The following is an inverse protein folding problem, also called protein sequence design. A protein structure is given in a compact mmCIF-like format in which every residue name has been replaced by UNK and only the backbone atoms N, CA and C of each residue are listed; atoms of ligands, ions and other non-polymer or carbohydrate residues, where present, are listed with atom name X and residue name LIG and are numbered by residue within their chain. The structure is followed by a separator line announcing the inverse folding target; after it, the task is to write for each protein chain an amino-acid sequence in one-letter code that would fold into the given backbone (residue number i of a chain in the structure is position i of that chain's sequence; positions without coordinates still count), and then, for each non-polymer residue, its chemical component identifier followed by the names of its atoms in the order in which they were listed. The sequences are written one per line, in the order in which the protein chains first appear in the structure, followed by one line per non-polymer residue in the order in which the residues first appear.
data_IF_006301031282
#
_entry.id   IF_006301031282
#
_cell.length_a   1.000
_cell.length_b   1.000
_cell.length_c   1.000
_cell.angle_alpha   90.00
_cell.angle_beta   90.00
_cell.angle_gamma   90.00
#
_symmetry.space_group_name_H-M   'P 1'
#
loop_
_entity.id
_entity.type
_entity.pdbx_description
1 polymer ?
#
# COMPACT_ATOMS: atom_id res chain seq x y z
N UNK A 1 17.38 18.88 19.81
CA UNK A 1 16.03 18.43 18.98
C UNK A 1 16.41 18.80 17.63
N UNK A 2 16.04 18.12 17.01
CA UNK A 2 15.77 18.10 15.50
C UNK A 2 14.68 18.47 14.95
N UNK A 3 14.33 19.79 13.97
CA UNK A 3 12.92 19.83 13.34
C UNK A 3 13.06 18.73 12.31
N UNK A 4 11.92 17.78 12.30
CA UNK A 4 12.07 16.44 10.96
C UNK A 4 11.13 17.20 9.76
N UNK A 5 10.08 16.96 9.75
CA UNK A 5 8.51 16.94 8.85
C UNK A 5 7.64 17.27 9.58
N UNK A 6 6.90 18.40 8.70
CA UNK A 6 5.04 18.90 9.45
C UNK A 6 4.33 17.80 9.80
N UNK A 7 3.74 18.00 10.28
CA UNK A 7 2.56 17.21 10.96
C UNK A 7 1.49 16.95 10.20
N UNK A 8 0.80 15.95 10.09
CA UNK A 8 -0.24 15.46 9.26
C UNK A 8 -1.13 16.83 8.36
N UNK A 9 -1.84 17.32 9.01
CA UNK A 9 -2.25 18.25 8.69
C UNK A 9 -2.16 19.13 8.09
N UNK A 10 -0.57 20.12 8.52
CA UNK A 10 0.30 20.75 8.06
C UNK A 10 0.84 20.02 6.32
N UNK A 11 1.32 18.98 6.72
CA UNK A 11 2.09 18.43 5.65
C UNK A 11 0.42 18.15 4.18
N UNK A 12 -0.39 17.74 4.63
CA UNK A 12 -1.52 18.33 3.01
C UNK A 12 -1.71 19.48 2.87
N UNK A 13 -1.93 20.16 3.66
CA UNK A 13 -2.35 22.24 3.69
C UNK A 13 -0.86 22.40 2.56
N UNK A 14 0.23 22.21 2.47
CA UNK A 14 1.27 21.93 1.45
C UNK A 14 1.29 21.41 0.40
N UNK A 15 0.78 20.37 0.90
CA UNK A 15 0.45 19.36 -0.79
C UNK A 15 -0.77 19.50 -1.80
N UNK A 16 -1.85 20.23 -0.86
CA UNK A 16 -3.13 20.48 -1.47
C UNK A 16 -2.67 21.68 -3.03
N UNK A 17 -2.32 22.94 -1.80
CA UNK A 17 -1.31 24.14 -2.48
C UNK A 17 -0.23 23.95 -3.69
N UNK A 18 0.54 22.89 -3.39
CA UNK A 18 1.42 22.51 -5.06
C UNK A 18 0.82 21.80 -5.67
N UNK A 19 -0.27 21.03 -5.28
CA UNK A 19 -1.11 20.01 -6.71
C UNK A 19 -1.84 21.49 -7.40
N UNK A 20 -2.08 22.16 -6.70
CA UNK A 20 -3.18 22.77 -7.34
C UNK A 20 -2.22 24.09 -8.28
N UNK A 21 -1.21 24.14 -7.74
CA UNK A 21 0.11 25.20 -8.12
C UNK A 21 0.32 24.37 -9.46
N UNK A 22 0.52 22.99 -9.51
CA UNK A 22 0.99 22.25 -10.52
C UNK A 22 -0.47 21.94 -11.42
N UNK A 23 -1.21 21.90 -11.80
CA UNK A 23 -2.61 22.25 -12.48
C UNK A 23 -2.50 23.24 -13.49
N UNK A 24 -2.32 23.96 -13.13
CA UNK A 24 -1.93 25.57 -13.56
C UNK A 24 -0.67 26.13 -14.35
N UNK A 25 0.49 25.22 -13.85
CA UNK A 25 1.86 25.54 -14.41
C UNK A 25 2.32 23.85 -15.34
N UNK A 26 3.41 24.45 -15.92
CA UNK A 26 4.27 23.25 -16.44
C UNK A 26 5.54 22.93 -15.41
N UNK A 27 5.11 21.73 -14.74
CA UNK A 27 5.97 21.57 -13.82
C UNK A 27 7.17 20.20 -13.79
N UNK A 28 7.85 19.87 -13.36
CA UNK A 28 9.10 18.77 -13.64
C UNK A 28 9.50 18.40 -12.16
N UNK A 29 9.11 17.27 -11.54
CA UNK A 29 8.12 16.33 -12.35
C UNK A 29 6.86 17.20 -12.19
N UNK A 30 5.61 16.65 -12.67
CA UNK A 30 4.58 17.15 -13.46
C UNK A 30 3.47 17.14 -12.03
N UNK A 31 3.70 16.23 -10.99
CA UNK A 31 3.10 15.82 -10.02
C UNK A 31 3.85 16.56 -8.78
N UNK A 32 3.85 17.10 -7.26
CA UNK A 32 4.36 17.15 -6.69
C UNK A 32 4.53 15.55 -5.52
N UNK A 33 5.54 15.39 -5.05
CA UNK A 33 5.71 13.97 -4.50
C UNK A 33 4.23 14.09 -2.91
N UNK A 34 3.90 12.63 -3.09
CA UNK A 34 2.65 12.61 -1.93
C UNK A 34 3.22 12.67 -0.51
N UNK A 35 2.45 13.32 0.16
CA UNK A 35 2.86 13.02 1.79
C UNK A 35 2.68 11.62 2.70
N UNK A 36 3.39 11.30 3.77
CA UNK A 36 3.18 10.49 4.50
C UNK A 36 2.75 10.23 5.70
N UNK A 37 1.18 10.63 5.58
CA UNK A 37 0.73 11.10 6.71
C UNK A 37 -0.44 10.00 7.49
N UNK A 38 -1.10 9.47 6.24
CA UNK A 38 -2.16 8.24 6.70
C UNK A 38 -1.86 6.88 6.60
N UNK A 39 -2.19 5.98 5.58
CA UNK A 39 -1.46 4.61 5.35
C UNK A 39 0.12 5.00 5.46
N UNK A 40 0.63 5.49 4.70
CA UNK A 40 1.69 5.66 4.44
C UNK A 40 2.52 6.30 5.69
N UNK A 41 1.80 6.43 6.95
CA UNK A 41 2.24 7.02 8.59
C UNK A 41 2.56 6.13 9.13
N UNK A 42 1.80 5.12 8.66
CA UNK A 42 1.86 3.68 9.90
C UNK A 42 3.14 2.29 9.16
N UNK A 43 3.54 3.08 7.76
CA UNK A 43 4.47 1.79 7.29
C UNK A 43 5.26 3.18 7.04
N UNK A 44 6.37 4.21 7.54
CA UNK A 44 7.32 4.82 7.35
C UNK A 44 7.88 5.45 8.77
N UNK A 45 9.28 5.19 8.30
CA UNK A 45 10.09 5.77 9.86
C UNK A 45 10.39 7.03 9.69
N UNK A 46 10.71 7.94 10.17
CA UNK A 46 11.15 9.33 10.57
C UNK A 46 11.94 9.41 9.71
N UNK A 47 13.19 8.65 9.20
CA UNK A 47 13.74 8.76 8.08
C UNK A 47 13.64 9.30 6.60
N UNK A 48 12.33 8.09 6.47
CA UNK A 48 11.79 7.77 5.57
C UNK A 48 10.79 9.26 4.89
N UNK A 49 9.84 9.62 5.96
CA UNK A 49 9.17 10.95 6.11
C UNK A 49 10.23 12.00 5.87
N UNK A 50 11.39 12.51 6.46
CA UNK A 50 12.17 13.69 6.38
C UNK A 50 12.64 13.62 5.21
N UNK A 51 13.00 11.91 4.36
CA UNK A 51 13.35 12.38 3.15
C UNK A 51 12.49 12.81 1.98
N UNK A 52 11.13 12.29 2.47
CA UNK A 52 9.99 12.77 1.26
C UNK A 52 9.51 14.52 1.72
N UNK A 53 9.96 14.67 3.03
CA UNK A 53 9.70 15.94 2.95
C UNK A 53 10.37 17.08 2.31
N UNK A 54 11.83 16.35 2.10
CA UNK A 54 13.15 17.46 1.77
C UNK A 54 12.44 17.48 0.11
N UNK A 55 12.33 16.13 -0.47
CA UNK A 55 11.50 15.76 -1.77
C UNK A 55 10.66 16.74 -2.32
N UNK A 56 9.44 17.20 -1.56
CA UNK A 56 8.59 18.07 -1.95
C UNK A 56 9.42 19.37 -1.52
N UNK A 57 10.15 19.90 -0.94
CA UNK A 57 10.62 21.40 -0.41
C UNK A 57 11.35 21.05 -2.10
N UNK A 58 12.51 20.05 -2.57
CA UNK A 58 13.00 19.71 -3.63
C UNK A 58 12.66 20.52 -4.69
N UNK A 59 11.15 19.76 -4.78
CA UNK A 59 10.23 20.14 -5.83
C UNK A 59 9.73 21.15 -6.27
N UNK A 60 9.10 21.76 -5.22
CA UNK A 60 9.19 23.14 -4.96
C UNK A 60 9.89 24.17 -5.80
N UNK A 61 11.16 23.82 -4.78
CA UNK A 61 12.20 24.99 -5.35
C UNK A 61 12.24 24.90 -6.77
N UNK A 62 12.25 23.49 -7.53
CA UNK A 62 12.59 22.92 -8.64
C UNK A 62 11.41 24.12 -10.13
N UNK A 63 10.32 23.90 -9.33
CA UNK A 63 8.93 24.72 -10.14
C UNK A 63 8.74 26.22 -9.52
N UNK A 64 9.99 26.72 -9.15
CA UNK A 64 9.89 28.31 -8.63
C UNK A 64 8.64 28.50 -7.69
N UNK A 65 7.68 27.55 -6.92
CA UNK A 65 6.97 28.09 -5.84
C UNK A 65 7.46 27.02 -4.42
N UNK A 66 8.30 27.68 -4.44
CA UNK A 66 8.90 27.68 -2.98
C UNK A 66 8.19 28.01 -1.82
N UNK A 67 7.29 29.15 -2.38
CA UNK A 67 6.72 30.01 -0.96
C UNK A 67 5.95 28.98 -0.73
N UNK A 68 5.47 28.71 -1.48
CA UNK A 68 4.36 27.53 -0.86
C UNK A 68 4.48 26.66 0.15
N UNK A 69 5.59 26.57 0.26
CA UNK A 69 6.05 25.37 1.05
C UNK A 69 6.71 26.30 2.66
N UNK A 70 7.10 27.59 2.52
CA UNK A 70 7.60 28.45 3.62
C UNK A 70 6.69 28.71 3.77
N UNK A 71 6.51 29.15 5.72
CA UNK A 71 5.03 29.26 5.70
C UNK A 71 4.58 28.39 7.50
N UNK A 72 4.94 27.37 7.39
CA UNK A 72 4.85 26.77 8.47
C UNK A 72 5.33 26.60 9.84
N UNK A 73 4.74 27.16 10.70
CA UNK A 73 4.98 27.15 11.68
C UNK A 73 5.85 26.29 12.56
N UNK A 74 6.98 26.60 13.65
CA UNK A 74 7.21 25.50 14.27
C UNK A 74 6.88 24.72 15.06
N UNK A 75 5.27 24.96 15.81
CA UNK A 75 4.76 24.25 16.48
C UNK A 75 3.80 23.10 15.22
N UNK A 76 3.66 23.08 14.14
CA UNK A 76 3.51 22.47 13.13
C UNK A 76 4.26 21.40 12.32
N UNK A 77 5.35 21.20 13.28
CA UNK A 77 6.34 20.34 12.77
C UNK A 77 6.43 19.20 14.03
N UNK A 78 6.90 18.11 13.52
CA UNK A 78 7.19 17.08 14.56
C UNK A 78 9.20 17.19 14.86
N UNK A 79 9.20 16.59 15.96
CA UNK A 79 10.79 17.00 16.96
C UNK A 79 11.01 15.85 17.78
N UNK A 80 12.37 15.41 17.11
CA UNK A 80 13.01 14.44 18.31
C UNK A 80 14.34 14.45 18.16
N UNK A 81 14.92 14.39 19.07
CA UNK A 81 16.22 13.88 19.80
C UNK A 81 17.49 12.88 18.14
N UNK A 82 16.24 12.43 17.79
CA UNK A 82 17.11 11.02 17.07
C UNK A 82 16.21 10.56 15.75
N UNK A 83 16.35 10.90 14.41
CA UNK A 83 15.21 10.30 13.76
C UNK A 83 15.19 8.93 13.71
N UNK A 84 14.11 8.32 14.45
CA UNK A 84 14.03 6.78 13.68
C UNK A 84 14.56 6.18 12.19
N UNK A 85 15.01 4.91 12.09
CA UNK A 85 15.86 4.12 10.86
C UNK A 85 15.75 3.17 10.67
N UNK A 86 14.74 2.55 11.86
CA UNK A 86 14.44 0.61 11.82
C UNK A 86 13.55 0.38 10.40
N UNK A 87 13.77 -0.44 9.79
CA UNK A 87 13.31 -1.17 9.01
C UNK A 87 12.00 -1.39 9.52
N UNK A 88 11.19 -0.84 9.00
CA UNK A 88 9.46 -1.40 8.49
C UNK A 88 9.00 -1.73 7.47
N UNK A 89 8.76 -2.80 7.47
CA UNK A 89 8.32 -4.05 6.00
C UNK A 89 8.61 -5.36 6.64
N UNK A 90 8.26 -6.26 5.70
CA UNK A 90 7.87 -7.66 5.97
C UNK A 90 8.84 -8.43 5.73
N UNK A 91 9.64 -7.74 5.13
CA UNK A 91 10.95 -8.45 4.31
C UNK A 91 12.29 -7.39 5.36
N UNK A 92 12.15 -6.62 6.46
CA UNK A 92 13.32 -5.60 7.31
C UNK A 92 13.83 -4.69 5.52
N UNK A 93 13.09 -3.97 4.96
CA UNK A 93 13.38 -3.21 3.68
C UNK A 93 13.03 -1.70 4.41
N UNK A 94 13.61 -0.07 3.40
CA UNK A 94 12.86 0.78 3.76
C UNK A 94 10.81 0.79 3.41
N UNK A 95 10.55 1.41 4.41
CA UNK A 95 8.76 1.07 4.45
C UNK A 95 7.80 2.15 3.46
N UNK A 96 9.22 3.10 2.83
CA UNK A 96 8.89 4.13 1.63
C UNK A 96 8.89 3.27 0.54
N UNK A 97 7.66 2.60 0.08
CA UNK A 97 7.59 1.99 -1.66
C UNK A 97 7.30 3.11 -2.58
N UNK A 98 7.78 3.89 -3.62
CA UNK A 98 7.15 5.16 -4.06
C UNK A 98 5.74 4.52 -4.77
N UNK A 99 5.43 3.20 -5.11
CA UNK A 99 4.76 2.08 -6.14
C UNK A 99 3.29 2.41 -5.04
N UNK A 100 3.63 2.49 -3.70
CA UNK A 100 2.43 2.40 -2.87
C UNK A 100 1.66 3.63 -2.45
N UNK A 101 2.17 4.73 -3.27
CA UNK A 101 2.04 6.44 -2.83
C UNK A 101 1.47 6.65 -4.26
N UNK A 102 2.78 6.53 -5.00
CA UNK A 102 2.22 7.56 -6.96
C UNK A 102 1.55 6.46 -7.55
N UNK A 103 0.43 6.85 -8.67
CA UNK A 103 -0.13 6.08 -9.10
C UNK A 103 0.41 6.03 -10.36
N UNK A 104 0.68 4.74 -10.93
CA UNK A 104 1.60 4.20 -11.92
C UNK A 104 0.48 3.58 -12.87
N UNK A 105 0.60 4.54 -14.24
CA UNK A 105 -0.03 4.24 -15.37
C UNK A 105 -0.45 2.80 -15.88
N UNK A 106 -1.33 2.18 -16.67
CA UNK A 106 -1.30 0.90 -16.96
C UNK A 106 0.41 0.85 -18.30
N UNK A 107 0.84 -0.62 -18.03
CA UNK A 107 1.85 -0.30 -19.17
C UNK A 107 1.06 -0.71 -19.98
N UNK A 108 1.95 -0.82 -21.08
CA UNK A 108 1.74 -0.84 -23.05
C UNK A 108 1.56 -2.30 -22.66
N UNK A 109 0.61 -2.86 -24.17
CA UNK A 109 0.59 -4.04 -24.15
C UNK A 109 1.65 -4.81 -24.43
N UNK A 110 2.74 -4.17 -25.18
CA UNK A 110 3.85 -4.39 -25.51
C UNK A 110 4.95 -4.83 -24.28
N UNK A 111 4.95 -3.98 -23.26
CA UNK A 111 6.04 -3.99 -21.57
C UNK A 111 5.12 -5.37 -20.84
N UNK A 112 3.90 -5.27 -21.18
CA UNK A 112 3.10 -6.56 -20.56
C UNK A 112 3.46 -8.06 -20.97
N UNK A 113 3.96 -8.01 -22.47
CA UNK A 113 4.00 -9.29 -23.27
C UNK A 113 5.51 -9.82 -22.78
N UNK A 114 6.49 -8.47 -22.89
CA UNK A 114 7.55 -8.59 -22.24
C UNK A 114 8.09 -9.48 -20.79
N UNK A 115 7.10 -8.57 -19.93
CA UNK A 115 7.10 -9.24 -19.03
C UNK A 115 6.39 -10.07 -18.71
N UNK A 116 5.35 -10.83 -19.59
CA UNK A 116 4.89 -12.07 -19.26
C UNK A 116 6.10 -13.05 -20.13
N UNK A 117 6.78 -12.84 -21.37
CA UNK A 117 7.90 -13.86 -21.57
C UNK A 117 8.95 -14.34 -20.37
N UNK A 118 8.91 -12.98 -19.61
CA UNK A 118 10.10 -13.23 -18.58
C UNK A 118 9.55 -14.67 -17.62
N UNK A 119 8.17 -14.07 -17.23
CA UNK A 119 8.07 -14.90 -16.09
C UNK A 119 7.74 -16.56 -16.94
N UNK A 120 7.23 -16.42 -18.09
CA UNK A 120 6.89 -17.99 -19.02
C UNK A 120 8.63 -18.51 -18.88
N UNK A 121 9.43 -17.72 -19.46
CA UNK A 121 10.71 -18.56 -19.94
C UNK A 121 11.34 -19.09 -18.34
N UNK A 122 11.29 -17.97 -17.44
CA UNK A 122 12.57 -18.13 -15.76
C UNK A 122 11.85 -18.79 -14.85
N UNK A 123 10.74 -18.74 -15.07
CA UNK A 123 9.55 -19.37 -13.76
C UNK A 123 10.51 -20.34 -12.77
N UNK A 124 10.89 -20.89 -12.98
CA UNK A 124 11.64 -21.79 -12.40
C UNK A 124 12.90 -20.70 -11.76
N UNK A 125 13.63 -20.44 -11.93
CA UNK A 125 14.35 -19.98 -11.75
C UNK A 125 14.09 -18.61 -10.33
N UNK A 126 12.98 -18.03 -11.02
CA UNK A 126 12.34 -16.94 -9.97
C UNK A 126 11.35 -17.84 -9.03
N UNK A 127 10.48 -18.24 -8.71
CA UNK A 127 10.21 -19.37 -7.92
C UNK A 127 10.49 -20.50 -7.33
N UNK A 128 12.02 -20.87 -7.42
CA UNK A 128 12.46 -21.90 -7.61
C UNK A 128 11.95 -23.22 -8.05
N UNK A 129 12.40 -24.45 -8.11
CA UNK A 129 12.15 -25.59 -8.36
C UNK A 129 11.05 -26.11 -7.74
N UNK A 130 10.56 -26.27 -6.51
CA UNK A 130 9.73 -27.08 -6.03
C UNK A 130 8.02 -26.23 -6.34
N UNK A 131 8.15 -24.72 -6.59
CA UNK A 131 7.32 -24.30 -6.87
C UNK A 131 6.56 -24.10 -8.26
N UNK A 132 7.48 -24.08 -9.24
CA UNK A 132 7.57 -24.33 -10.38
C UNK A 132 7.04 -25.63 -11.24
N UNK A 133 7.17 -26.01 -10.61
CA UNK A 133 6.08 -28.14 -10.24
C UNK A 133 4.94 -27.92 -10.48
N UNK A 134 4.42 -27.13 -10.05
CA UNK A 134 3.31 -27.26 -9.53
C UNK A 134 2.31 -25.69 -9.71
N UNK A 135 3.08 -24.83 -10.37
CA UNK A 135 2.48 -23.53 -10.63
C UNK A 135 3.21 -23.15 -11.95
N UNK A 136 2.39 -22.27 -12.65
CA UNK A 136 2.74 -21.58 -14.44
C UNK A 136 2.30 -20.24 -14.12
N UNK A 137 3.00 -19.03 -14.87
CA UNK A 137 2.41 -18.28 -14.69
C UNK A 137 1.21 -18.02 -16.28
N UNK A 138 0.07 -17.62 -16.24
CA UNK A 138 -0.79 -17.72 -16.92
C UNK A 138 -0.98 -16.06 -17.77
N UNK A 139 -1.29 -14.95 -16.79
CA UNK A 139 -1.42 -13.64 -17.35
C UNK A 139 -1.46 -12.52 -16.21
N UNK A 140 -1.16 -10.81 -16.77
CA UNK A 140 -1.93 -10.21 -15.69
C UNK A 140 -3.35 -9.40 -16.03
N UNK A 141 -3.73 -9.14 -14.94
CA UNK A 141 -4.90 -8.73 -14.74
C UNK A 141 -5.76 -7.53 -14.17
N UNK A 142 -6.71 -7.22 -14.14
CA UNK A 142 -7.22 -5.79 -13.45
C UNK A 142 -6.92 -4.78 -14.14
N UNK A 143 -7.59 -3.73 -13.85
CA UNK A 143 -7.68 -2.49 -14.89
C UNK A 143 -5.89 -2.04 -14.74
N UNK A 144 -5.29 -1.71 -14.08
CA UNK A 144 -3.64 -1.40 -13.88
C UNK A 144 -3.04 -2.50 -14.56
N UNK A 145 -3.37 -4.27 -14.74
CA UNK A 145 -1.94 -4.97 -14.71
C UNK A 145 -1.50 -5.50 -13.91
N UNK A 146 -1.74 -5.33 -12.45
CA UNK A 146 -0.90 -5.38 -11.37
C UNK A 146 -1.34 -7.04 -10.70
N UNK A 147 -2.23 -7.56 -11.42
CA UNK A 147 -2.48 -8.57 -10.84
C UNK A 147 -2.39 -9.91 -11.62
N UNK A 148 -1.00 -11.28 -11.34
CA UNK A 148 -0.86 -11.96 -11.75
C UNK A 148 -1.70 -13.02 -11.49
N UNK A 149 -2.40 -14.02 -12.43
CA UNK A 149 -2.47 -15.00 -12.53
C UNK A 149 -1.96 -15.92 -12.59
N UNK A 150 -2.10 -17.14 -11.91
CA UNK A 150 -0.90 -18.62 -11.94
C UNK A 150 -1.50 -19.39 -12.06
N UNK A 151 -1.29 -20.30 -12.59
CA UNK A 151 -2.24 -21.64 -12.24
C UNK A 151 -1.62 -22.08 -11.43
N UNK A 152 -2.24 -23.14 -10.16
CA UNK A 152 -1.61 -24.24 -9.57
C UNK A 152 -2.51 -25.17 -9.48
N UNK A 153 -1.45 -26.57 -9.26
CA UNK A 153 -1.63 -27.67 -9.31
C UNK A 153 -2.85 -27.73 -7.73
N UNK A 154 -4.44 -28.43 -7.81
CA UNK A 154 -5.00 -28.27 -6.71
C UNK A 154 -4.73 -29.24 -5.73
N UNK A 155 -3.97 -30.35 -6.12
CA UNK A 155 -3.89 -31.29 -5.13
C UNK A 155 -2.43 -30.93 -4.53
N UNK A 156 -1.51 -29.91 -4.76
CA UNK A 156 -0.05 -29.45 -4.19
C UNK A 156 -0.96 -28.14 -3.21
N UNK A 157 0.04 -28.49 -1.70
CA UNK A 157 -0.02 -26.67 -0.81
C UNK A 157 1.06 -25.77 -1.28
N UNK A 158 1.33 -24.85 -0.93
CA UNK A 158 2.23 -23.76 -1.21
C UNK A 158 3.23 -23.98 0.48
N UNK A 159 4.08 -23.34 0.50
CA UNK A 159 4.54 -22.95 1.70
C UNK A 159 4.43 -22.05 2.91
N UNK A 160 3.29 -21.34 2.03
CA UNK A 160 2.99 -19.74 2.99
C UNK A 160 1.11 -20.45 3.72
N UNK A 161 0.82 -21.57 3.54
CA UNK A 161 -0.88 -22.24 3.89
C UNK A 161 -1.16 -22.92 2.62
N UNK A 162 -2.02 -21.97 1.83
CA UNK A 162 -2.70 -22.29 0.83
C UNK A 162 -2.76 -21.36 -0.24
N UNK A 163 -3.44 -21.90 -1.05
CA UNK A 163 -3.56 -21.14 -2.29
C UNK A 163 -4.42 -19.88 -2.00
N UNK A 164 -5.02 -19.97 -1.99
CA UNK A 164 -6.30 -19.14 -1.15
C UNK A 164 -6.33 -18.79 0.13
N UNK A 165 -5.37 -18.42 0.97
CA UNK A 165 -5.19 -18.25 2.67
C UNK A 165 -3.74 -18.34 2.48
N UNK A 166 -3.21 -17.13 3.63
CA UNK A 166 -2.22 -17.33 4.28
C UNK A 166 -2.20 -17.62 5.69
N UNK A 167 -1.00 -18.54 6.44
CA UNK A 167 -0.99 -19.24 7.17
C UNK A 167 -1.03 -18.05 8.32
N UNK A 168 -1.35 -18.65 10.19
CA UNK A 168 -0.96 -17.36 11.03
C UNK A 168 0.09 -17.99 11.40
N UNK A 169 1.23 -18.77 11.22
CA UNK A 169 2.33 -19.26 11.36
C UNK A 169 3.48 -18.08 10.33
N UNK A 170 3.91 -16.47 11.13
CA UNK A 170 4.60 -15.68 10.19
C UNK A 170 6.09 -16.44 9.66
N UNK A 171 6.55 -16.97 9.73
CA UNK A 171 7.73 -17.79 9.08
C UNK A 171 7.31 -18.75 7.76
N UNK A 172 5.91 -19.10 7.79
CA UNK A 172 5.29 -19.18 6.71
C UNK A 172 4.60 -18.18 5.44
N UNK A 173 3.88 -17.25 6.12
CA UNK A 173 3.79 -16.13 5.73
C UNK A 173 4.67 -15.55 4.16
N UNK A 174 6.41 -15.40 5.47
CA UNK A 174 7.33 -14.41 4.61
C UNK A 174 7.56 -15.52 3.40
N UNK A 175 7.52 -16.46 2.72
CA UNK A 175 7.54 -17.53 2.25
C UNK A 175 6.76 -16.47 1.19
N UNK A 176 5.38 -16.41 1.12
CA UNK A 176 4.65 -15.71 -0.30
C UNK A 176 4.92 -14.52 -0.30
N UNK A 177 6.33 -13.50 0.78
CA UNK A 177 6.46 -11.93 0.39
C UNK A 177 7.34 -12.08 -0.56
N UNK A 178 8.33 -13.58 -0.27
CA UNK A 178 9.66 -13.61 -0.99
C UNK A 178 9.37 -13.87 -2.42
N UNK A 179 8.11 -14.63 -2.62
CA UNK A 179 7.63 -15.25 -3.64
C UNK A 179 7.41 -14.07 -4.63
N UNK A 180 6.55 -13.32 -4.01
CA UNK A 180 6.19 -12.00 -4.81
C UNK A 180 7.17 -10.84 -4.96
N UNK A 181 8.34 -10.96 -3.77
CA UNK A 181 9.13 -10.07 -4.22
C UNK A 181 10.18 -10.63 -5.19
N UNK A 182 10.46 -12.04 -5.84
CA UNK A 182 11.07 -12.30 -6.70
C UNK A 182 10.25 -11.69 -8.33
N UNK A 183 9.46 -12.50 -8.30
CA UNK A 183 8.68 -12.08 -9.09
C UNK A 183 8.78 -10.74 -9.79
N UNK A 184 8.51 -9.77 -8.44
CA UNK A 184 8.54 -8.16 -8.96
C UNK A 184 9.69 -7.80 -8.99
N UNK A 185 11.01 -8.54 -8.68
CA UNK A 185 12.36 -8.66 -9.16
C UNK A 185 12.63 -8.87 -10.75
N UNK A 186 11.69 -9.77 -11.04
CA UNK A 186 12.03 -10.38 -12.52
C UNK A 186 10.93 -9.45 -13.59
N UNK A 187 10.27 -8.70 -13.25
CA UNK A 187 9.38 -8.09 -13.97
C UNK A 187 9.64 -6.20 -13.96
N UNK A 188 10.92 -5.91 -13.36
CA UNK A 188 10.84 -4.80 -13.14
C UNK A 188 11.31 -3.80 -14.70
N UNK A 189 10.55 -2.89 -15.09
CA UNK A 189 9.75 -1.96 -14.25
C UNK A 189 8.15 -1.95 -13.69
N UNK A 190 7.77 -3.00 -14.32
CA UNK A 190 6.22 -3.75 -13.48
C UNK A 190 6.39 -3.93 -12.80
N UNK A 191 4.77 -4.27 -12.14
CA UNK A 191 5.19 -5.17 -10.55
C UNK A 191 3.75 -5.44 -10.31
N UNK A 192 3.86 -6.41 -9.29
CA UNK A 192 2.82 -7.32 -9.42
C UNK A 192 1.90 -7.19 -7.79
N UNK A 193 0.91 -5.95 -7.73
CA UNK A 193 0.21 -6.27 -6.01
C UNK A 193 -0.40 -7.43 -5.21
N UNK A 194 -0.79 -8.40 -6.76
CA UNK A 194 -1.43 -9.36 -6.28
C UNK A 194 -1.38 -10.48 -6.90
N UNK A 195 -1.08 -11.67 -6.33
CA UNK A 195 -0.77 -12.75 -7.27
C UNK A 195 -2.39 -13.66 -6.95
N UNK A 196 -3.36 -14.09 -7.75
CA UNK A 196 -3.98 -14.95 -7.04
C UNK A 196 -3.85 -16.63 -8.24
N UNK A 197 -4.08 -17.42 -7.39
CA UNK A 197 -4.20 -18.74 -7.88
C UNK A 197 -5.28 -19.41 -8.16
N UNK A 198 -5.46 -19.65 -9.78
CA UNK A 198 -5.99 -20.41 -10.54
C UNK A 198 -5.90 -22.01 -10.04
N UNK A 199 -6.94 -23.10 -9.55
CA UNK A 199 -6.87 -24.47 -9.79
C UNK A 199 -6.76 -24.86 -10.99
N UNK A 200 -5.87 -25.87 -11.65
CA UNK A 200 -6.41 -26.85 -12.86
C UNK A 200 -7.77 -27.99 -12.20
N UNK A 201 -8.81 -27.54 -12.47
CA UNK A 201 -9.91 -28.29 -12.50
C UNK A 201 -8.99 -29.83 -13.49
N UNK A 202 -10.32 -30.52 -12.87
CA UNK A 202 -10.30 -32.35 -13.31
C UNK A 202 -10.31 -31.95 -14.91
N UNK A 203 -9.41 -32.20 -15.98
CA UNK A 203 -10.36 -32.34 -17.05
C UNK A 203 -11.16 -33.32 -17.61
N UNK A 204 -12.52 -32.92 -17.08
CA UNK A 204 -13.21 -33.94 -17.72
C UNK A 204 -13.02 -33.67 -19.55
N UNK A 205 -12.63 -35.13 -20.00
CA UNK A 205 -12.69 -35.46 -21.51
C UNK A 205 -14.45 -35.79 -21.20
N UNK A 206 -14.88 -35.36 -22.57
CA UNK A 206 -16.45 -36.45 -23.07
C UNK A 206 -17.19 -35.12 -22.94
N UNK A 207 -18.03 -34.53 -23.99
CA UNK A 207 -19.17 -33.35 -24.56
C UNK A 207 -19.04 -32.01 -24.01
N UNK A 208 -18.75 -30.94 -25.12
CA UNK A 208 -17.88 -30.14 -25.09
C UNK A 208 -19.56 -28.77 -24.58
N UNK A 209 -19.47 -28.24 -23.67
CA UNK A 209 -19.74 -27.04 -23.04
C UNK A 209 -19.49 -26.17 -22.38
N UNK A 210 -18.60 -25.69 -22.26
CA UNK A 210 -17.62 -24.68 -21.57
C UNK A 210 -18.25 -23.83 -21.13
N UNK A 211 -18.93 -23.81 -19.81
CA UNK A 211 -19.56 -22.86 -18.74
C UNK A 211 -18.52 -22.46 -17.88
N UNK A 212 -17.96 -20.99 -18.30
CA UNK A 212 -17.31 -19.71 -17.38
C UNK A 212 -18.01 -20.07 -16.37
N UNK A 213 -17.77 -20.47 -14.95
CA UNK A 213 -18.26 -20.44 -14.06
C UNK A 213 -17.24 -19.53 -12.82
N UNK A 214 -17.76 -18.00 -12.79
CA UNK A 214 -16.66 -17.03 -11.73
C UNK A 214 -17.17 -18.03 -10.02
N UNK A 215 -16.38 -18.38 -9.42
CA UNK A 215 -17.01 -18.78 -8.07
C UNK A 215 -17.35 -17.21 -7.68
N UNK A 216 -18.83 -17.11 -7.93
CA UNK A 216 -19.19 -15.81 -6.74
C UNK A 216 -18.47 -16.05 -5.65
N UNK A 217 -17.58 -14.38 -5.26
CA UNK A 217 -17.16 -14.14 -3.69
C UNK A 217 -18.65 -14.70 -2.77
N UNK A 218 -18.33 -15.68 -1.75
CA UNK A 218 -18.96 -16.19 -1.01
C UNK A 218 -19.12 -14.67 -0.41
N UNK A 219 -20.27 -14.42 -0.02
CA UNK A 219 -20.70 -13.53 1.26
C UNK A 219 -21.52 -13.94 2.31
N UNK A 220 -20.25 -14.11 2.71
CA UNK A 220 -20.01 -14.48 4.31
C UNK A 220 -20.15 -13.36 5.07
N UNK A 221 -22.16 -13.48 4.91
CA UNK A 221 -22.92 -12.79 6.00
C UNK A 221 -22.80 -13.48 7.27
N UNK A 222 -21.97 -12.99 8.07
CA UNK A 222 -21.27 -12.77 9.31
C UNK A 222 -21.36 -11.33 10.27
N UNK A 223 -23.58 -11.66 10.44
CA UNK A 223 -23.35 -10.88 11.78
C UNK A 223 -22.94 -9.18 11.82
N UNK A 224 -23.80 -8.61 11.91
CA UNK A 224 -23.82 -7.93 12.33
C UNK A 224 -23.92 -7.39 14.03
N UNK A 225 -22.91 -7.89 14.64
CA UNK A 225 -22.97 -7.19 16.08
C UNK A 225 -22.74 -5.85 16.11
N UNK A 226 -23.57 -4.91 16.20
CA UNK A 226 -23.69 -3.57 17.08
C UNK A 226 -22.78 -4.34 18.35
N UNK A 227 -22.27 -3.50 19.00
CA UNK A 227 -21.90 -3.00 19.90
C UNK A 227 -21.84 -1.23 20.18
N UNK A 228 -23.15 -1.36 20.23
CA UNK A 228 -23.80 0.20 20.82
C UNK A 228 -22.42 0.41 21.58
N UNK A 229 -21.28 1.42 21.67
CA UNK A 229 -20.33 2.13 22.91
C UNK A 229 -21.47 3.36 23.13
N UNK A 230 -22.27 3.26 23.79
CA UNK A 230 -23.27 4.28 24.69
C UNK A 230 -22.19 5.24 25.19
N UNK A 231 -22.19 6.62 24.76
CA UNK A 231 -21.87 7.77 25.52
C UNK A 231 -22.44 7.58 26.82
N UNK A 232 -21.85 8.00 27.88
CA UNK A 232 -21.94 7.88 29.27
C UNK A 232 -22.38 9.31 29.26
N UNK A 233 -23.84 9.77 29.62
CA UNK A 233 -24.18 10.86 29.28
C UNK A 233 -23.88 11.87 30.71
N UNK A 234 -23.84 13.13 30.81
CA UNK A 234 -23.13 13.97 31.74
C UNK A 234 -23.93 13.55 33.14
N UNK A 235 -23.90 13.53 34.43
CA UNK A 235 -24.64 13.56 35.55
C UNK A 235 -25.37 14.93 35.97
N UNK A 236 -26.52 15.21 35.89
CA UNK A 236 -27.06 16.73 36.11
C UNK A 236 -27.65 16.26 37.78
N UNK A 237 -26.74 16.28 38.59
CA UNK A 237 -26.81 16.74 39.77
C UNK A 237 -25.15 17.49 40.62
N UNK A 238 -25.15 18.84 40.19
CA UNK A 238 -24.36 19.65 41.03
C UNK A 238 -24.83 21.43 40.43
N UNK A 239 -26.08 22.01 40.54
CA UNK A 239 -26.30 23.19 40.13
C UNK A 239 -27.42 23.74 41.27
N UNK A 240 -26.42 24.26 42.69
CA UNK A 240 -26.98 25.54 43.51
C UNK A 240 -26.37 25.14 44.91
N UNK A 241 -25.49 26.08 45.11
CA UNK A 241 -26.09 27.16 45.34
C UNK A 241 -25.65 28.93 44.98
N UNK A 242 -25.75 29.76 44.43
CA UNK A 242 -25.93 31.13 44.94
C UNK A 242 -26.12 31.73 46.14
N UNK A 243 -25.25 32.64 46.28
CA UNK A 243 -25.34 34.06 47.15
C UNK A 243 -24.59 34.77 47.77
N UNK A 244 -23.74 35.28 46.87
CA UNK A 244 -24.45 36.82 46.72
C UNK A 244 -24.26 37.49 48.38
N UNK A 245 -23.44 38.50 48.79
CA UNK A 245 -23.30 39.48 49.77
C UNK A 245 -21.71 39.92 49.54
N UNK A 246 -21.29 41.02 49.02
CA UNK A 246 -20.92 42.14 49.51
C UNK A 246 -20.30 42.63 50.68
N UNK A 247 -19.64 43.97 50.72
CA UNK A 247 -19.44 44.81 51.54
C UNK A 247 -18.38 44.59 52.71
N UNK A 248 -17.03 44.95 53.05
CA UNK A 248 -16.60 45.87 53.75
C UNK A 248 -15.35 45.90 52.79
#
# INVERSE_FOLDING_TARGET
MIRMYPKAVAWDAVFQRLKEYAESHTCTPSTPPVPLILAGAYFTNDQDKMLRWQSMIEWARRNGCYRLVVGIPNEEYEWSESPSAYPIGPTGGPSYRPWDYETKNRPSDDELTGAMQVLFFRWKEIVGAPLARVTRPLSFAGKKARRLLVLAQASAKPPWGDWSWLSPVESQRREFTQFRAAINQAVEPHEVDHVDFIEEGPKTTETGRVTVRPLSSGRSTSERRRIHRTRPRPNPAARRDRGSTSEC
#
